data_IF_160151736847
#
_entry.id   IF_160151736847
#
_cell.length_a   1.000
_cell.length_b   1.000
_cell.length_c   1.000
_cell.angle_alpha   90.00
_cell.angle_beta   90.00
_cell.angle_gamma   90.00
#
_symmetry.space_group_name_H-M   'P 1'
#
loop_
_entity.id
_entity.type
_entity.pdbx_description
1 polymer ?
#
# COMPACT_ATOMS: atom_id res chain seq x y z
N UNK A 1 7.82 -3.55 -11.26
CA UNK A 1 7.83 -2.36 -11.62
C UNK A 1 7.93 -1.74 -10.14
N UNK A 2 8.27 -0.38 -9.88
CA UNK A 2 8.54 0.25 -8.71
C UNK A 2 8.35 1.67 -8.39
N UNK A 3 7.66 1.35 -7.01
CA UNK A 3 6.87 3.06 -6.76
C UNK A 3 7.60 3.68 -5.58
N UNK A 4 7.85 4.81 -5.89
CA UNK A 4 8.49 5.47 -4.91
C UNK A 4 7.61 6.77 -4.45
N UNK A 5 7.04 6.93 -3.10
CA UNK A 5 6.73 8.55 -2.46
C UNK A 5 7.43 8.89 -2.26
N UNK A 6 7.74 10.79 -2.92
CA UNK A 6 8.47 11.45 -2.23
C UNK A 6 7.23 13.04 -1.86
N UNK A 7 7.65 12.98 -0.39
CA UNK A 7 7.20 14.25 0.07
C UNK A 7 7.98 15.80 -0.25
N UNK A 8 7.65 16.27 -1.01
CA UNK A 8 8.63 17.70 -1.17
C UNK A 8 8.25 18.81 -0.46
N UNK A 9 8.49 19.37 0.77
CA UNK A 9 8.68 20.92 1.18
C UNK A 9 9.46 21.82 0.88
N UNK A 10 8.75 22.67 0.30
CA UNK A 10 8.58 23.79 0.23
C UNK A 10 8.66 25.09 0.98
N UNK A 11 8.81 26.03 1.20
CA UNK A 11 8.80 27.44 1.92
C UNK A 11 9.27 28.08 1.11
N UNK A 12 8.11 29.27 1.52
CA UNK A 12 8.04 30.49 0.64
C UNK A 12 8.94 31.21 0.26
N UNK A 13 9.79 31.32 0.89
CA UNK A 13 11.48 31.87 0.90
C UNK A 13 12.27 31.28 -0.82
N UNK A 14 11.79 29.76 -1.05
CA UNK A 14 12.42 29.34 -2.18
C UNK A 14 13.69 28.75 -1.68
N UNK A 15 14.16 28.80 -1.00
CA UNK A 15 15.51 28.22 -0.86
C UNK A 15 15.55 27.09 0.56
N UNK A 16 14.42 26.48 0.62
CA UNK A 16 14.23 25.27 1.28
C UNK A 16 13.71 23.92 0.52
N UNK A 17 13.96 23.40 -0.53
CA UNK A 17 13.44 22.20 -0.90
C UNK A 17 13.76 20.81 -0.01
N UNK A 18 12.58 20.63 0.90
CA UNK A 18 13.55 18.82 1.77
C UNK A 18 12.64 18.04 0.98
N UNK A 19 13.46 17.54 0.54
CA UNK A 19 12.88 15.75 -0.11
C UNK A 19 12.66 14.81 0.61
N UNK A 20 12.02 14.12 1.59
CA UNK A 20 11.92 13.16 2.21
C UNK A 20 11.24 11.74 1.28
N UNK A 21 11.93 10.78 1.40
CA UNK A 21 11.42 9.58 1.14
C UNK A 21 10.14 8.86 2.34
N UNK A 22 9.46 8.67 1.43
CA UNK A 22 8.01 8.46 2.61
C UNK A 22 8.22 6.97 2.17
N UNK A 23 8.34 6.35 1.40
CA UNK A 23 8.45 4.66 1.00
C UNK A 23 8.25 4.43 -0.37
N UNK A 24 9.03 3.15 -0.46
CA UNK A 24 9.61 2.67 -1.23
C UNK A 24 8.97 1.19 -1.48
N UNK A 25 8.71 1.03 -2.70
CA UNK A 25 7.60 -0.54 -2.70
C UNK A 25 7.61 -0.78 -3.73
N UNK A 26 8.68 -2.51 -4.30
CA UNK A 26 9.11 -2.63 -5.55
C UNK A 26 7.88 -4.08 -5.30
N UNK A 27 6.81 -4.08 -6.90
CA UNK A 27 6.48 -5.79 -7.23
C UNK A 27 6.50 -6.56 -6.56
N UNK A 28 8.05 -6.72 -7.14
CA UNK A 28 8.55 -8.41 -7.32
C UNK A 28 8.83 -8.76 -5.96
N UNK A 29 8.76 -7.43 -4.84
CA UNK A 29 9.41 -7.56 -3.16
C UNK A 29 8.12 -8.43 -1.95
N UNK A 30 7.83 -8.70 -1.32
CA UNK A 30 7.05 -9.05 -0.57
C UNK A 30 6.72 -7.58 0.14
N UNK A 31 5.20 -7.34 0.25
CA UNK A 31 4.60 -6.21 0.56
C UNK A 31 4.70 -6.25 2.15
N UNK A 32 5.24 -5.68 3.10
CA UNK A 32 5.66 -6.05 4.50
C UNK A 32 4.92 -5.17 5.42
N UNK A 33 4.13 -4.91 6.29
CA UNK A 33 3.12 -3.69 6.98
C UNK A 33 4.17 -2.78 7.76
N UNK A 34 5.40 -3.23 7.73
CA UNK A 34 6.73 -2.57 8.21
C UNK A 34 6.93 -1.60 6.88
N UNK A 35 7.07 -1.99 6.03
CA UNK A 35 7.43 -0.83 4.14
C UNK A 35 5.99 -0.15 4.04
N UNK A 36 4.87 -0.20 5.02
CA UNK A 36 3.91 0.47 4.63
C UNK A 36 4.13 1.13 5.75
N UNK A 37 4.58 1.45 6.81
CA UNK A 37 4.45 2.44 8.45
C UNK A 37 3.25 1.99 9.22
N UNK A 38 2.86 0.72 9.10
CA UNK A 38 1.56 0.16 9.77
C UNK A 38 2.33 -0.12 10.86
N UNK A 39 1.20 0.27 12.14
CA UNK A 39 1.55 -0.30 13.52
C UNK A 39 1.09 -2.00 13.19
N UNK A 40 1.10 -2.99 14.82
CA UNK A 40 0.42 -3.64 14.51
C UNK A 40 -0.99 -4.02 14.57
N UNK A 41 -1.68 -3.21 15.14
CA UNK A 41 -3.53 -2.92 15.18
C UNK A 41 -3.70 -3.11 13.80
N UNK A 42 -2.92 -1.95 13.18
CA UNK A 42 -3.78 -1.58 11.57
C UNK A 42 -2.82 -2.89 10.41
N UNK A 43 -1.83 -2.97 10.49
CA UNK A 43 -1.61 -4.56 10.11
C UNK A 43 -2.82 -5.96 10.07
N UNK A 44 -3.08 -5.96 11.26
CA UNK A 44 -3.86 -7.20 11.51
C UNK A 44 -5.24 -6.32 11.02
N UNK A 45 -5.64 -5.21 11.22
CA UNK A 45 -6.91 -4.88 10.13
C UNK A 45 -7.17 -4.73 8.61
N UNK A 46 -6.03 -4.61 7.93
CA UNK A 46 -5.31 -4.53 6.85
C UNK A 46 -5.70 -6.04 6.54
N UNK A 47 -4.95 -6.98 7.02
CA UNK A 47 -4.87 -8.46 6.82
C UNK A 47 -6.25 -8.80 6.72
N UNK A 48 -6.83 -8.44 7.89
CA UNK A 48 -9.07 -8.88 7.91
C UNK A 48 -9.59 -8.40 6.38
N UNK A 49 -9.15 -7.19 5.85
CA UNK A 49 -9.92 -6.25 4.41
C UNK A 49 -9.13 -7.28 3.46
N UNK A 50 -7.82 -7.46 3.31
CA UNK A 50 -7.53 -8.19 2.35
C UNK A 50 -8.24 -9.65 2.19
N UNK A 51 -8.10 -10.68 3.25
CA UNK A 51 -9.28 -11.42 3.05
C UNK A 51 -10.44 -11.49 2.92
N UNK A 52 -11.26 -10.64 3.61
CA UNK A 52 -12.32 -10.73 2.99
C UNK A 52 -12.66 -10.42 1.55
N UNK A 53 -11.97 -9.42 0.61
CA UNK A 53 -12.04 -9.05 -1.05
C UNK A 53 -11.65 -10.15 -1.33
N UNK A 54 -10.23 -10.60 -1.05
CA UNK A 54 -10.42 -11.90 -1.66
C UNK A 54 -11.13 -13.23 -1.94
N UNK A 55 -11.82 -13.69 -0.83
CA UNK A 55 -12.81 -14.23 -0.85
C UNK A 55 -14.19 -14.16 -1.59
N UNK A 56 -14.62 -12.64 -1.03
CA UNK A 56 -15.53 -12.18 -2.14
C UNK A 56 -15.03 -12.22 -3.59
N UNK A 57 -13.90 -12.26 -4.08
CA UNK A 57 -13.76 -12.04 -5.65
C UNK A 57 -13.50 -13.90 -6.06
N UNK A 58 -13.50 -14.39 -5.17
CA UNK A 58 -13.15 -15.85 -5.45
C UNK A 58 -15.33 -16.36 -5.52
N UNK A 59 -15.78 -16.08 -4.81
CA UNK A 59 -17.20 -16.01 -4.37
C UNK A 59 -17.90 -15.85 -6.23
N UNK A 60 -17.22 -14.14 -6.88
CA UNK A 60 -18.18 -13.71 -7.80
C UNK A 60 -17.20 -14.56 -8.84
N UNK A 61 -15.73 -14.99 -9.19
CA UNK A 61 -15.51 -15.48 -10.22
C UNK A 61 -15.85 -16.93 -9.89
N UNK A 62 -16.20 -17.86 -8.79
CA UNK A 62 -16.88 -19.29 -9.14
C UNK A 62 -18.63 -18.87 -10.05
N UNK A 63 -18.79 -18.22 -9.06
CA UNK A 63 -20.88 -17.82 -9.93
C UNK A 63 -20.67 -17.66 -11.12
N UNK A 64 -19.76 -16.79 -11.69
CA UNK A 64 -19.22 -16.43 -13.08
C UNK A 64 -19.13 -17.62 -14.24
N UNK A 65 -18.28 -18.53 -13.71
CA UNK A 65 -17.66 -19.84 -14.37
C UNK A 65 -19.17 -20.93 -14.21
N UNK A 66 -20.39 -20.71 -13.43
CA UNK A 66 -20.94 -21.45 -13.18
C UNK A 66 -22.91 -21.36 -13.87
N UNK A 67 -22.54 -19.88 -14.96
CA UNK A 67 -23.63 -19.31 -15.55
C UNK A 67 -23.04 -19.50 -16.54
#
# INVERSE_FOLDING_TARGET
MKITVQLLIESDKGNTQQVSSVGEWQRNEPLQPSNLGLTLAESKQLLKNIQQTLVEEQINQYQKTQS
#
